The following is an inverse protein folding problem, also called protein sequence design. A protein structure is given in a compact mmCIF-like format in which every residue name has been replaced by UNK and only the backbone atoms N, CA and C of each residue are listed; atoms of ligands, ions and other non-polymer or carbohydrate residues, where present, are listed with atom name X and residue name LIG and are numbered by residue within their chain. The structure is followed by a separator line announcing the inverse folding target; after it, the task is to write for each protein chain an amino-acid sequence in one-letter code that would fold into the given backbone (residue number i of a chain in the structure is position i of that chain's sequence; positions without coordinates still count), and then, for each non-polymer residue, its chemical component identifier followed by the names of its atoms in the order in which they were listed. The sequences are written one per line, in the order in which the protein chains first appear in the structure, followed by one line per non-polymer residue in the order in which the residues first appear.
data_IF_190331665799
#
_entry.id   IF_190331665799
#
_cell.length_a   1.000
_cell.length_b   1.000
_cell.length_c   1.000
_cell.angle_alpha   90.00
_cell.angle_beta   90.00
_cell.angle_gamma   90.00
#
_symmetry.space_group_name_H-M   'P 1'
#
loop_
_entity.id
_entity.type
_entity.pdbx_description
1 polymer ?
#
# COMPACT_ATOMS: atom_id res chain seq x y z
N UNK A 1 -9.35 14.45 -0.12
CA UNK A 1 -9.58 14.90 1.24
C UNK A 1 -9.21 16.30 1.88
N UNK A 2 -9.43 16.67 2.39
CA UNK A 2 -9.52 17.79 3.34
C UNK A 2 -9.63 19.17 2.10
N UNK A 3 -8.07 19.03 1.84
CA UNK A 3 -7.64 20.33 1.15
C UNK A 3 -6.59 19.85 -0.07
N UNK A 4 -6.64 18.47 -0.39
CA UNK A 4 -5.82 17.56 -1.18
C UNK A 4 -6.83 17.06 -1.77
N UNK A 5 -6.07 16.39 -3.54
CA UNK A 5 -6.84 15.07 -4.39
C UNK A 5 -5.81 14.09 -3.34
N UNK A 6 -7.09 12.76 -3.02
CA UNK A 6 -6.77 11.72 -2.71
C UNK A 6 -5.46 11.39 -2.84
N UNK A 7 -5.57 10.75 -3.97
CA UNK A 7 -3.48 10.44 -4.46
C UNK A 7 -2.58 11.06 -4.25
N UNK A 8 -2.84 12.30 -3.59
CA UNK A 8 -1.46 13.10 -2.87
C UNK A 8 -0.66 12.56 -1.98
N UNK A 9 -1.44 11.51 -1.26
CA UNK A 9 -1.32 11.02 0.42
C UNK A 9 -0.56 9.83 -0.10
N UNK A 10 -0.81 8.87 -0.86
CA UNK A 10 -0.10 7.74 -1.27
C UNK A 10 1.34 7.99 -2.25
N UNK A 11 1.43 8.80 -2.82
CA UNK A 11 2.34 9.34 -3.45
C UNK A 11 2.91 10.10 -2.73
N UNK A 12 3.16 10.97 -1.52
CA UNK A 12 3.95 11.59 -0.73
C UNK A 12 4.38 10.23 0.30
N UNK A 13 3.69 9.07 0.30
CA UNK A 13 4.29 8.20 1.11
C UNK A 13 5.78 7.59 0.33
N UNK A 14 4.99 7.19 -1.00
CA UNK A 14 6.10 6.80 -1.79
C UNK A 14 7.45 7.64 -1.95
N UNK A 15 7.31 9.10 -2.39
CA UNK A 15 8.30 10.05 -2.31
C UNK A 15 9.31 9.93 -1.09
N UNK A 16 8.56 10.10 -0.25
CA UNK A 16 9.15 10.34 1.35
C UNK A 16 10.17 8.32 1.02
N UNK A 17 9.34 7.46 0.94
CA UNK A 17 10.65 6.41 0.25
C UNK A 17 11.50 6.24 -0.39
N UNK A 18 11.72 7.56 -0.97
CA UNK A 18 12.81 7.63 -2.03
C UNK A 18 12.49 7.07 -3.45
N UNK A 19 11.06 6.01 -3.74
CA UNK A 19 10.35 6.24 -5.20
C UNK A 19 10.06 7.02 -5.58
N UNK A 20 11.08 7.22 -7.08
CA UNK A 20 10.31 8.25 -7.85
C UNK A 20 9.87 7.95 -9.23
N UNK A 21 10.36 6.80 -9.46
CA UNK A 21 9.33 6.14 -10.55
C UNK A 21 8.18 5.25 -10.67
N UNK A 22 7.02 5.94 -10.59
CA UNK A 22 5.61 5.69 -10.57
C UNK A 22 4.86 5.15 -11.44
N UNK A 23 4.08 3.91 -11.53
CA UNK A 23 3.44 3.89 -11.97
C UNK A 23 1.41 3.69 -11.47
N UNK A 24 0.96 4.49 -12.13
CA UNK A 24 -0.65 4.63 -11.51
C UNK A 24 -1.41 3.89 -12.37
N UNK A 25 -1.90 3.07 -11.87
CA UNK A 25 -3.22 1.91 -12.11
C UNK A 25 -4.36 2.25 -11.67
N UNK A 26 -5.19 2.90 -12.97
CA UNK A 26 -6.45 2.92 -12.54
C UNK A 26 -7.48 2.41 -13.68
N UNK A 27 -8.76 2.32 -13.84
CA UNK A 27 -10.04 2.19 -14.72
C UNK A 27 -10.02 3.41 -15.98
N UNK A 28 -10.55 2.31 -16.99
CA UNK A 28 -10.80 3.15 -18.39
C UNK A 28 -11.14 4.68 -18.18
N UNK A 29 -12.40 4.71 -17.26
CA UNK A 29 -12.89 6.40 -16.92
C UNK A 29 -12.08 7.28 -16.04
N UNK A 30 -10.93 6.72 -14.94
CA UNK A 30 -11.07 7.48 -14.20
C UNK A 30 -9.03 7.94 -14.34
N UNK A 31 -8.55 6.95 -14.75
CA UNK A 31 -6.97 7.12 -15.82
C UNK A 31 -6.60 8.29 -16.14
N UNK A 32 -7.45 8.95 -17.38
CA UNK A 32 -7.27 10.14 -18.10
C UNK A 32 -7.35 11.27 -16.77
N UNK A 33 -8.19 11.60 -15.64
CA UNK A 33 -8.17 12.38 -15.37
C UNK A 33 -7.20 12.39 -14.15
N UNK A 34 -6.63 11.51 -13.51
CA UNK A 34 -4.89 11.01 -13.02
C UNK A 34 -3.94 11.47 -14.15
N UNK A 35 -3.91 11.56 -14.86
CA UNK A 35 -3.05 12.20 -15.87
C UNK A 35 -2.79 13.62 -16.09
N UNK A 36 -4.39 14.01 -16.48
CA UNK A 36 -4.78 15.59 -16.42
C UNK A 36 -4.36 15.86 -15.00
N UNK A 37 -4.49 15.58 -13.54
CA UNK A 37 -4.04 16.19 -12.79
C UNK A 37 -2.69 15.94 -12.26
N UNK A 38 -1.82 15.14 -12.63
CA UNK A 38 -0.58 14.49 -12.29
C UNK A 38 0.48 15.36 -12.85
N UNK A 39 0.27 14.93 -14.61
CA UNK A 39 1.37 15.15 -15.52
C UNK A 39 2.36 13.93 -15.91
N UNK A 40 3.66 14.27 -16.24
CA UNK A 40 4.58 13.13 -16.65
C UNK A 40 5.07 12.69 -14.58
N UNK A 41 5.18 13.83 -14.02
CA UNK A 41 5.68 13.68 -12.80
C UNK A 41 6.13 14.52 -12.45
N UNK A 42 7.19 15.32 -13.85
CA UNK A 42 8.18 15.94 -13.30
C UNK A 42 8.55 17.03 -12.16
N UNK A 43 6.82 17.58 -11.73
CA UNK A 43 6.99 18.53 -10.51
C UNK A 43 6.69 18.66 -9.45
N UNK A 44 6.77 17.19 -9.09
CA UNK A 44 7.23 16.29 -8.22
C UNK A 44 8.66 15.82 -7.84
N UNK A 45 9.08 16.16 -9.07
CA UNK A 45 10.65 15.13 -8.40
C UNK A 45 10.32 14.06 -8.92
N UNK A 46 9.48 13.37 -9.74
CA UNK A 46 9.41 12.06 -9.79
C UNK A 46 9.05 11.97 -11.82
N UNK A 47 8.64 10.40 -12.16
CA UNK A 47 8.52 10.25 -13.24
C UNK A 47 7.01 9.30 -12.88
N UNK A 48 6.18 9.87 -13.89
CA UNK A 48 4.92 9.06 -13.81
C UNK A 48 4.44 8.46 -15.44
N UNK A 49 4.09 6.81 -14.77
CA UNK A 49 3.51 5.98 -15.83
C UNK A 49 1.98 5.64 -15.59
N UNK A 50 1.71 5.61 -16.74
CA UNK A 50 -0.09 5.52 -16.50
C UNK A 50 -0.43 3.86 -17.14
N UNK A 51 -1.38 2.99 -16.51
CA UNK A 51 -1.97 1.89 -17.09
C UNK A 51 -3.11 1.79 -16.66
N UNK A 52 -4.16 1.12 -17.85
CA UNK A 52 -5.70 1.12 -17.47
C UNK A 52 -5.81 -0.82 -17.25
N UNK A 53 -6.37 -1.08 -15.83
CA UNK A 53 -6.73 -2.10 -15.12
C UNK A 53 -8.72 -1.94 -15.98
N UNK A 54 -8.72 -2.94 -16.89
CA UNK A 54 -9.87 -3.30 -17.68
C UNK A 54 -10.93 -3.38 -16.55
N UNK A 55 -10.69 -4.35 -15.66
CA UNK A 55 -12.11 -4.49 -14.76
C UNK A 55 -10.76 -5.12 -13.04
N UNK A 56 -11.66 -5.04 -12.51
CA UNK A 56 -11.44 -5.06 -10.65
C UNK A 56 -11.05 -6.64 -10.39
N UNK A 57 -10.28 -7.34 -11.03
CA UNK A 57 -10.17 -8.60 -10.64
C UNK A 57 -9.31 -9.04 -10.12
N UNK A 58 -8.76 -7.83 -8.97
CA UNK A 58 -7.94 -8.06 -7.58
C UNK A 58 -6.84 -7.01 -7.55
N UNK A 59 -6.16 -7.28 -6.50
CA UNK A 59 -4.76 -6.59 -6.44
C UNK A 59 -3.53 -6.51 -6.99
N UNK A 60 -3.47 -8.06 -6.80
CA UNK A 60 -2.62 -9.11 -7.28
C UNK A 60 -2.37 -9.28 -9.09
N UNK A 61 -3.30 -8.59 -9.53
CA UNK A 61 -3.42 -8.25 -11.02
C UNK A 61 -2.44 -6.95 -11.30
N UNK A 62 -2.32 -6.01 -10.60
CA UNK A 62 -1.17 -5.06 -11.50
C UNK A 62 0.11 -5.31 -11.31
N UNK A 63 0.56 -6.37 -10.49
CA UNK A 63 1.73 -6.45 -11.00
C UNK A 63 2.01 -7.60 -11.98
N UNK A 64 1.20 -8.44 -12.46
CA UNK A 64 0.57 -8.94 -14.23
C UNK A 64 0.71 -7.65 -15.02
N UNK A 65 -0.10 -6.76 -15.06
CA UNK A 65 -0.25 -5.70 -15.77
C UNK A 65 1.20 -4.84 -15.93
N UNK A 66 1.45 -4.98 -14.93
CA UNK A 66 3.11 -4.11 -14.43
C UNK A 66 4.02 -4.33 -15.17
N UNK A 67 4.19 -5.38 -15.44
CA UNK A 67 5.72 -6.41 -15.44
C UNK A 67 6.54 -5.33 -16.58
N UNK A 68 6.38 -5.07 -17.96
CA UNK A 68 6.96 -4.21 -18.21
C UNK A 68 7.75 -3.14 -17.61
N UNK A 69 6.77 -2.12 -16.83
CA UNK A 69 7.23 -1.04 -16.10
C UNK A 69 7.77 -1.63 -14.87
N UNK A 70 8.03 -2.57 -14.20
CA UNK A 70 8.73 -3.41 -13.17
C UNK A 70 10.23 -3.90 -13.62
N UNK A 71 9.64 -4.36 -14.74
CA UNK A 71 11.00 -4.98 -15.31
C UNK A 71 11.93 -6.14 -14.92
N UNK A 72 13.18 -5.95 -14.05
CA UNK A 72 14.37 -6.13 -13.47
C UNK A 72 14.21 -6.18 -11.71
N UNK A 73 13.63 -4.69 -11.69
CA UNK A 73 13.28 -3.98 -9.89
C UNK A 73 12.69 -4.45 -8.88
N UNK A 74 12.93 -4.69 -7.73
CA UNK A 74 12.23 -4.76 -6.68
C UNK A 74 10.99 -3.53 -6.89
N UNK A 75 9.82 -3.67 -5.83
CA UNK A 75 8.60 -3.16 -6.34
C UNK A 75 7.87 -2.64 -4.86
N UNK A 76 7.40 -1.47 -5.12
CA UNK A 76 6.65 -1.19 -3.70
C UNK A 76 4.96 -0.89 -4.24
N UNK A 77 4.45 -1.30 -3.50
CA UNK A 77 3.06 -1.13 -3.95
C UNK A 77 2.30 -0.61 -3.08
N UNK A 78 1.12 0.53 -3.10
CA UNK A 78 0.21 1.58 -2.00
C UNK A 78 -0.84 1.58 -2.89
N UNK A 79 -1.82 1.63 -2.22
CA UNK A 79 -3.29 1.86 -2.06
C UNK A 79 -3.47 2.97 -2.78
N UNK A 80 -4.51 3.54 -3.47
CA UNK A 80 -4.53 4.99 -3.70
C UNK A 80 -5.37 5.62 -2.52
N UNK A 81 -6.27 4.92 -1.82
CA UNK A 81 -7.42 5.10 -0.95
C UNK A 81 -6.41 5.24 0.63
N UNK A 82 -5.11 5.00 0.71
CA UNK A 82 -4.84 5.01 2.07
C UNK A 82 -3.99 5.99 2.54
N UNK A 83 -4.20 6.47 3.35
CA UNK A 83 -3.21 7.35 4.07
C UNK A 83 -2.25 6.87 5.36
N UNK A 84 -1.19 7.33 5.38
CA UNK A 84 -0.10 6.88 6.21
C UNK A 84 0.61 8.16 6.72
N UNK A 85 0.66 8.54 8.34
CA UNK A 85 0.93 9.31 9.02
C UNK A 85 1.99 9.01 10.43
N UNK A 86 2.94 9.04 10.59
CA UNK A 86 3.85 8.90 11.17
C UNK A 86 5.26 9.19 12.26
N UNK A 87 5.46 10.06 13.02
CA UNK A 87 7.24 9.73 13.33
C UNK A 87 8.01 8.63 12.93
N UNK A 88 8.98 8.52 12.18
CA UNK A 88 9.36 7.84 11.83
C UNK A 88 9.12 6.72 10.47
N UNK A 89 8.43 7.30 10.05
CA UNK A 89 7.34 6.53 8.69
C UNK A 89 8.57 6.35 7.99
N UNK A 90 9.11 7.61 7.48
CA UNK A 90 10.35 7.64 6.73
C UNK A 90 11.91 6.56 6.50
N UNK A 91 11.58 6.28 7.88
CA UNK A 91 13.01 5.45 8.36
C UNK A 91 12.51 4.23 8.36
N UNK A 92 11.18 3.95 8.62
CA UNK A 92 10.59 2.48 8.43
C UNK A 92 10.45 2.02 6.89
N UNK A 93 10.29 3.22 5.85
CA UNK A 93 9.72 3.01 4.69
C UNK A 93 11.58 2.68 3.83
N UNK A 94 12.33 3.19 4.30
CA UNK A 94 13.47 2.78 3.83
C UNK A 94 14.44 1.71 4.15
N UNK A 95 13.87 1.22 5.38
CA UNK A 95 14.25 0.14 5.84
C UNK A 95 13.37 -1.27 5.13
N UNK A 96 12.17 -1.14 4.81
CA UNK A 96 11.55 -1.89 4.49
C UNK A 96 12.02 -2.20 3.27
N UNK A 97 12.72 -1.18 1.81
CA UNK A 97 13.24 -1.03 0.61
C UNK A 97 14.78 -1.74 1.21
N UNK A 98 15.08 -1.53 1.90
CA UNK A 98 16.98 -2.53 1.98
C UNK A 98 16.31 -3.32 2.44
N UNK A 99 15.30 -4.18 2.75
CA UNK A 99 15.19 -5.96 3.09
C UNK A 99 15.14 -6.65 2.49
N UNK A 100 14.37 -5.82 1.02
CA UNK A 100 13.83 -6.45 0.19
C UNK A 100 15.16 -6.20 -1.09
N UNK A 101 15.94 -5.43 -0.87
CA UNK A 101 17.19 -5.24 -2.08
C UNK A 101 18.18 -5.96 -1.71
N UNK A 102 18.64 -6.49 0.20
CA UNK A 102 19.56 -7.30 -0.04
C UNK A 102 19.00 -8.33 0.69
N UNK A 103 18.06 -8.67 0.96
CA UNK A 103 17.55 -10.27 1.64
C UNK A 103 16.44 -11.03 0.74
N UNK A 104 15.79 -10.16 -0.35
CA UNK A 104 14.78 -10.82 -1.12
C UNK A 104 13.76 -11.44 0.03
N UNK A 105 13.34 -10.60 0.73
CA UNK A 105 12.40 -10.91 1.45
C UNK A 105 10.94 -10.00 0.96
N UNK A 106 9.98 -9.56 1.19
CA UNK A 106 8.50 -9.37 0.66
C UNK A 106 8.49 -8.78 2.39
N UNK A 107 7.88 -7.46 2.22
CA UNK A 107 7.87 -6.59 3.85
C UNK A 107 6.38 -6.19 3.56
N UNK A 108 5.63 -6.48 4.58
CA UNK A 108 4.73 -6.12 4.57
C UNK A 108 3.80 -5.52 6.24
N UNK A 109 2.92 -4.67 6.08
CA UNK A 109 2.69 -3.94 7.78
C UNK A 109 1.64 -4.02 8.19
N UNK A 110 1.59 -4.22 9.48
CA UNK A 110 0.08 -4.26 10.06
C UNK A 110 0.02 -3.56 10.91
N UNK A 111 -1.35 -3.52 10.85
CA UNK A 111 -2.03 -1.92 12.15
C UNK A 111 -3.34 -2.97 12.94
N UNK A 112 -2.97 -2.51 14.48
CA UNK A 112 -4.49 -3.10 14.82
C UNK A 112 -5.66 -1.87 15.08
N UNK A 113 -6.71 -2.82 14.38
CA UNK A 113 -7.80 -2.28 14.26
C UNK A 113 -9.26 -2.91 15.01
N UNK A 114 -10.44 -2.21 15.37
CA UNK A 114 -11.41 -2.72 15.65
C UNK A 114 -11.98 -3.18 15.15
N UNK A 115 -12.43 -3.42 13.72
CA UNK A 115 -12.92 -3.94 12.70
C UNK A 115 -12.36 -5.05 12.16
N UNK A 116 -11.46 -6.19 12.18
CA UNK A 116 -10.38 -6.74 11.67
C UNK A 116 -10.89 -7.22 9.88
N UNK A 117 -12.08 -8.06 10.50
CA UNK A 117 -12.66 -8.57 9.04
C UNK A 117 -12.88 -7.86 7.85
N UNK A 118 -12.65 -6.79 7.82
CA UNK A 118 -12.55 -6.12 6.31
C UNK A 118 -11.47 -5.98 5.64
N UNK A 119 -10.70 -6.60 5.99
CA UNK A 119 -9.16 -6.66 5.58
C UNK A 119 -8.40 -7.78 5.87
N UNK A 120 -7.22 -7.92 5.50
CA UNK A 120 -6.52 -8.98 5.30
C UNK A 120 -5.61 -9.30 6.50
N UNK A 121 -6.04 -10.20 7.80
CA UNK A 121 -5.61 -10.33 8.86
C UNK A 121 -4.35 -11.17 9.08
N UNK A 122 -3.57 -10.61 9.81
CA UNK A 122 -2.34 -11.97 10.10
C UNK A 122 -1.96 -12.02 11.46
N UNK A 123 -2.34 -13.34 11.97
CA UNK A 123 -1.98 -14.08 13.04
C UNK A 123 -0.45 -13.90 13.09
N UNK A 124 -0.60 -13.54 14.78
CA UNK A 124 1.42 -13.68 15.71
C UNK A 124 1.37 -14.91 16.68
N UNK A 125 2.20 -14.91 16.83
CA UNK A 125 2.95 -15.97 17.48
C UNK A 125 3.53 -15.44 18.83
N UNK A 126 3.77 -15.36 19.83
CA UNK A 126 4.46 -14.56 21.13
C UNK A 126 5.37 -13.98 20.87
N UNK A 127 6.33 -14.06 19.49
CA UNK A 127 7.44 -13.76 19.36
C UNK A 127 7.26 -13.07 18.23
N UNK A 128 6.15 -12.40 18.06
CA UNK A 128 5.47 -11.28 16.74
C UNK A 128 6.00 -11.83 15.46
N UNK A 129 6.13 -13.21 15.16
CA UNK A 129 6.06 -14.15 14.13
C UNK A 129 5.00 -14.63 13.38
N UNK A 130 4.50 -13.74 11.97
CA UNK A 130 3.72 -14.34 11.47
C UNK A 130 3.18 -15.58 11.21
N UNK A 131 1.85 -16.19 11.67
CA UNK A 131 1.78 -17.50 11.76
C UNK A 131 0.87 -17.27 10.42
N UNK A 132 -0.09 -16.91 10.37
CA UNK A 132 -0.90 -16.98 8.92
C UNK A 132 -1.73 -15.48 8.62
N UNK A 133 -2.01 -15.53 7.26
CA UNK A 133 -2.78 -14.14 6.68
C UNK A 133 -4.08 -14.83 6.06
N UNK A 134 -5.02 -14.11 6.42
CA UNK A 134 -6.39 -14.60 5.61
C UNK A 134 -7.36 -13.26 5.10
N UNK A 135 -7.69 -13.33 3.85
CA UNK A 135 -8.16 -12.42 3.51
C UNK A 135 -9.85 -12.33 4.03
N UNK A 136 -10.27 -10.95 4.62
CA UNK A 136 -11.40 -10.66 5.06
C UNK A 136 -12.20 -11.98 6.02
N UNK A 137 -11.60 -12.46 7.11
CA UNK A 137 -11.99 -13.35 7.81
C UNK A 137 -13.33 -13.48 8.00
N UNK A 138 -14.42 -14.39 8.31
CA UNK A 138 -15.24 -14.42 9.15
C UNK A 138 -15.46 -14.09 10.52
N UNK A 139 -14.25 -14.70 11.32
CA UNK A 139 -13.32 -15.29 12.65
C UNK A 139 -12.58 -14.63 12.60
N UNK A 140 -11.92 -13.69 12.80
CA UNK A 140 -10.35 -13.04 12.53
C UNK A 140 -10.22 -13.67 14.12
N UNK A 141 -8.61 -14.08 13.27
CA UNK A 141 -7.41 -14.46 14.51
C UNK A 141 -7.08 -13.76 15.35
N UNK A 142 -6.85 -12.32 14.79
CA UNK A 142 -5.93 -11.26 15.45
C UNK A 142 -7.04 -10.40 15.13
N UNK A 143 -6.29 -8.65 15.97
CA UNK A 143 -6.97 -7.20 15.20
C UNK A 143 -5.89 -6.98 14.63
N UNK A 144 -5.21 -7.74 13.65
CA UNK A 144 -4.18 -6.57 13.39
C UNK A 144 -4.24 -7.10 11.76
N UNK A 145 -4.70 -6.21 10.77
CA UNK A 145 -5.19 -5.89 9.92
C UNK A 145 -3.92 -5.26 8.51
N UNK A 146 -3.63 -6.06 7.80
CA UNK A 146 -2.44 -5.98 6.92
C UNK A 146 -3.09 -4.59 5.86
N UNK A 147 -1.87 -3.47 5.89
CA UNK A 147 -2.54 -2.33 5.43
C UNK A 147 -1.85 -2.36 4.13
N UNK A 148 -2.43 -1.10 2.76
CA UNK A 148 -2.02 -1.36 1.94
C UNK A 148 -1.06 -0.14 1.49
N UNK A 149 -0.10 -0.97 1.82
CA UNK A 149 1.73 -0.76 1.43
C UNK A 149 2.21 -2.20 1.36
N UNK A 150 2.66 -2.84 0.15
CA UNK A 150 3.36 -4.16 -0.07
C UNK A 150 5.04 -3.34 -0.41
N UNK A 151 5.73 -4.07 0.33
CA UNK A 151 7.44 -3.57 -0.47
C UNK A 151 7.64 -5.34 -0.97
N UNK A 152 8.21 -5.89 -2.24
CA UNK A 152 7.98 -6.99 -2.83
C UNK A 152 9.47 -7.18 -3.57
N UNK A 153 9.98 -8.51 -3.43
CA UNK A 153 11.32 -8.55 -4.25
C UNK A 153 10.38 -8.71 -6.06
N UNK A 154 11.49 -8.43 -7.10
CA UNK A 154 11.11 -8.72 -8.35
C UNK A 154 10.06 -10.21 -8.82
N UNK A 155 10.52 -11.21 -8.06
CA UNK A 155 10.16 -12.33 -7.91
C UNK A 155 8.21 -12.35 -7.75
N UNK A 156 7.54 -11.26 -7.31
CA UNK A 156 6.57 -11.24 -7.38
C UNK A 156 5.51 -11.28 -8.59
N UNK A 157 5.92 -10.63 -9.36
CA UNK A 157 5.40 -10.56 -10.91
C UNK A 157 5.22 -12.43 -11.22
N UNK A 158 5.84 -12.93 -11.10
CA UNK A 158 5.86 -14.83 -11.12
C UNK A 158 4.63 -15.35 -10.33
N UNK A 159 5.05 -14.92 -8.99
CA UNK A 159 3.80 -15.09 -7.55
C UNK A 159 2.49 -14.84 -8.48
N UNK A 160 2.27 -13.67 -8.66
CA UNK A 160 1.46 -12.78 -9.10
C UNK A 160 0.72 -14.25 -10.33
N UNK A 161 1.41 -14.23 -11.42
CA UNK A 161 0.56 -14.98 -12.33
C UNK A 161 0.15 -16.10 -11.64
N UNK A 162 0.93 -16.81 -10.66
CA UNK A 162 0.67 -17.92 -10.02
C UNK A 162 -0.76 -18.00 -9.22
N UNK A 163 -0.87 -17.04 -9.01
CA UNK A 163 -2.16 -16.75 -7.58
C UNK A 163 -3.66 -17.37 -8.71
N UNK A 164 -4.62 -18.08 -7.71
CA UNK A 164 -5.20 -18.18 -8.28
C UNK A 164 -6.65 -17.19 -8.29
N UNK A 165 -7.63 -17.10 -8.90
CA UNK A 165 -9.17 -16.36 -8.22
C UNK A 165 -9.33 -16.91 -6.62
N UNK A 166 -10.12 -15.82 -5.70
CA UNK A 166 -10.37 -16.50 -4.81
C UNK A 166 -12.03 -16.28 -5.23
N UNK A 167 -12.85 -17.28 -4.21
CA UNK A 167 -14.19 -17.00 -4.22
C UNK A 167 -15.10 -16.03 -4.82
N UNK A 168 -14.60 -15.07 -4.96
CA UNK A 168 -15.19 -13.39 -5.04
C UNK A 168 -14.55 -13.45 -6.78
N UNK A 169 -13.49 -14.03 -7.21
CA UNK A 169 -13.57 -13.74 -8.38
C UNK A 169 -12.00 -13.22 -8.63
N UNK A 170 -11.36 -12.35 -7.29
CA UNK A 170 -10.21 -11.54 -7.36
C UNK A 170 -8.94 -12.45 -7.22
N UNK A 171 -8.10 -12.07 -7.93
CA UNK A 171 -6.61 -12.23 -7.25
C UNK A 171 -6.18 -11.60 -6.22
N UNK A 172 -6.13 -12.23 -5.05
CA UNK A 172 -6.03 -11.76 -3.75
C UNK A 172 -4.45 -11.49 -3.66
N UNK A 173 -4.00 -10.15 -2.90
CA UNK A 173 -2.78 -9.65 -2.85
C UNK A 173 -2.30 -10.55 -1.47
N UNK A 174 -3.46 -11.08 -0.36
CA UNK A 174 -3.34 -11.87 0.38
C UNK A 174 -2.82 -13.37 -0.28
N UNK A 175 -2.85 -13.73 -1.12
CA UNK A 175 -2.65 -15.00 -1.66
C UNK A 175 -1.20 -14.87 -2.00
N UNK A 176 -0.61 -13.62 -2.40
CA UNK A 176 0.77 -12.82 -2.49
C UNK A 176 1.65 -13.25 -1.26
N UNK A 177 0.91 -12.88 -0.36
CA UNK A 177 1.61 -12.61 1.30
C UNK A 177 1.53 -13.90 1.59
N UNK A 178 1.08 -15.02 1.45
CA UNK A 178 0.53 -16.02 2.05
C UNK A 178 1.78 -16.85 1.13
N UNK A 179 1.93 -16.51 -0.13
CA UNK A 179 3.31 -17.74 -1.05
C UNK A 179 4.64 -17.08 -0.06
N UNK A 180 4.68 -15.96 0.10
CA UNK A 180 5.91 -15.12 0.45
C UNK A 180 6.17 -15.93 2.49
N UNK A 181 5.03 -15.84 3.09
CA UNK A 181 4.37 -16.71 4.43
C UNK A 181 5.07 -17.61 4.21
N UNK A 182 4.61 -18.86 3.72
CA UNK A 182 4.83 -20.13 3.54
C UNK A 182 6.02 -20.07 2.98
N UNK A 183 7.15 -19.69 1.99
CA UNK A 183 8.76 -19.53 1.80
C UNK A 183 9.32 -19.42 3.07
N UNK A 184 8.51 -18.74 4.08
CA UNK A 184 9.44 -18.14 4.88
C UNK A 184 10.28 -16.93 4.72
N UNK A 185 9.70 -16.15 3.80
CA UNK A 185 10.58 -14.69 2.84
C UNK A 185 9.19 -13.57 3.43
N UNK A 186 8.38 -13.86 4.40
CA UNK A 186 7.59 -12.51 4.62
C UNK A 186 8.29 -12.32 5.90
N UNK A 187 8.10 -10.40 6.01
CA UNK A 187 8.59 -9.70 7.14
C UNK A 187 7.14 -9.03 7.22
N UNK A 188 6.46 -8.81 8.24
CA UNK A 188 5.62 -8.26 9.09
C UNK A 188 5.92 -7.03 9.85
N UNK A 189 5.92 -6.14 9.44
CA UNK A 189 6.75 -4.76 10.36
C UNK A 189 5.24 -4.39 10.92
N UNK A 190 4.74 -4.22 12.60
CA UNK A 190 4.31 -3.72 13.12
C UNK A 190 3.92 -1.80 13.12
N UNK A 191 3.03 -1.14 13.02
CA UNK A 191 2.82 -0.11 12.65
C UNK A 191 2.23 0.56 14.49
N UNK A 192 2.85 0.13 15.32
CA UNK A 192 2.71 0.62 16.60
C UNK A 192 2.35 2.21 16.92
N UNK A 193 2.21 2.63 17.89
CA UNK A 193 1.68 3.81 18.69
C UNK A 193 2.17 4.95 18.18
N UNK A 194 1.41 5.98 17.91
CA UNK A 194 2.58 6.81 17.00
C UNK A 194 2.07 6.67 15.18
N UNK A 195 1.83 5.47 15.04
CA UNK A 195 1.66 5.99 13.64
C UNK A 195 -0.18 5.76 13.27
N UNK A 196 -0.76 6.58 12.85
CA UNK A 196 -2.22 6.24 11.68
C UNK A 196 -2.03 5.94 10.39
N UNK A 197 -3.24 4.85 10.29
CA UNK A 197 -3.29 4.46 8.98
C UNK A 197 -4.60 4.43 8.94
N UNK A 198 -5.32 5.38 7.69
CA UNK A 198 -6.51 5.24 7.65
C UNK A 198 -6.91 5.18 5.69
N UNK A 199 -8.11 3.60 6.08
CA UNK A 199 -8.75 3.69 4.51
C UNK A 199 -9.43 5.33 4.42
N UNK A 200 -9.94 5.07 2.97
CA UNK A 200 -11.04 6.07 2.63
C UNK A 200 -11.71 5.30 1.85
N UNK A 201 -12.10 3.86 2.10
CA UNK A 201 -13.04 3.18 1.12
C UNK A 201 -14.06 3.60 1.74
N UNK A 202 -14.82 4.20 2.70
CA UNK A 202 -16.33 4.47 3.17
C UNK A 202 -16.87 6.12 2.92
N UNK A 203 -17.82 6.77 3.31
CA UNK A 203 -17.87 8.21 3.34
C UNK A 203 -17.34 8.08 4.63
N UNK A 204 -17.86 7.40 5.85
CA UNK A 204 -17.39 7.72 7.19
C UNK A 204 -16.07 7.91 7.23
N UNK A 205 -14.92 6.36 6.50
CA UNK A 205 -13.82 6.86 6.84
C UNK A 205 -13.04 7.71 5.93
N UNK A 206 -13.49 8.37 5.12
CA UNK A 206 -13.31 9.36 3.99
C UNK A 206 -13.56 10.67 4.94
N UNK A 207 -14.63 10.98 5.50
CA UNK A 207 -14.60 12.02 6.53
C UNK A 207 -13.46 11.87 8.08
N UNK A 208 -13.56 10.71 8.36
CA UNK A 208 -12.39 10.80 9.46
C UNK A 208 -11.32 10.97 9.11
N UNK A 209 -10.27 10.68 7.92
CA UNK A 209 -9.51 10.78 7.40
C UNK A 209 -9.09 12.36 7.07
N UNK A 210 -10.42 12.89 6.89
CA UNK A 210 -10.19 14.31 6.37
C UNK A 210 -10.26 15.21 7.68
N UNK A 211 -11.02 14.52 8.71
CA UNK A 211 -10.55 15.22 10.23
C UNK A 211 -9.18 15.00 10.79
N UNK A 212 -9.07 14.32 10.89
CA UNK A 212 -7.76 13.79 11.23
C UNK A 212 -6.17 14.57 10.57
N UNK A 213 -6.59 14.73 9.15
CA UNK A 213 -5.53 15.75 8.33
C UNK A 213 -6.31 17.31 8.56
N UNK A 214 -7.24 17.86 9.00
CA UNK A 214 -7.11 19.11 9.20
C UNK A 214 -6.94 19.15 10.84
N UNK A 215 -6.65 18.63 11.40
CA UNK A 215 -6.81 18.64 12.90
C UNK A 215 -5.08 18.79 13.35
N UNK A 216 -4.40 17.88 12.03
CA UNK A 216 -3.16 17.63 12.54
C UNK A 216 -2.25 19.12 11.71
N UNK A 217 -2.70 19.84 10.47
CA UNK A 217 -2.35 20.78 9.87
C UNK A 217 -2.74 21.82 10.14
N UNK A 218 -3.89 22.10 11.47
CA UNK A 218 -4.36 23.47 11.79
C UNK A 218 -3.53 23.40 13.21
N UNK A 219 -3.36 22.33 13.83
CA UNK A 219 -2.29 22.30 15.07
C UNK A 219 -0.74 22.58 14.90
N UNK A 220 -0.16 22.06 14.10
CA UNK A 220 1.43 21.95 14.17
C UNK A 220 1.66 22.88 13.19
N UNK A 221 0.59 23.46 12.09
CA UNK A 221 0.81 24.75 11.04
C UNK A 221 1.70 24.29 9.45
N UNK A 222 1.69 22.92 9.45
CA UNK A 222 2.32 21.87 8.47
C UNK A 222 1.12 21.25 7.70
N UNK A 223 2.10 21.21 6.53
CA UNK A 223 0.68 20.43 5.59
C UNK A 223 1.59 19.09 5.63
N UNK A 224 0.35 18.00 5.29
CA UNK A 224 0.60 16.97 5.17
C UNK A 224 0.05 16.26 3.61
N UNK A 225 1.43 15.55 3.54
CA UNK A 225 1.43 14.83 1.87
C UNK A 225 1.67 16.27 0.77
N UNK A 226 2.30 17.29 1.11
CA UNK A 226 3.20 18.34 0.34
C UNK A 226 4.19 18.22 -0.16
N UNK A 227 3.13 17.45 -1.48
CA UNK A 227 4.86 16.52 -2.78
C UNK A 227 4.78 17.69 -3.80
N UNK A 228 4.60 18.61 -3.36
CA UNK A 228 5.54 19.94 -4.36
C UNK A 228 6.47 20.91 -3.88
N UNK A 229 6.56 20.19 -2.12
CA UNK A 229 7.74 20.81 -1.04
C UNK A 229 8.43 19.45 -1.02
N UNK A 230 8.00 17.92 -1.09
CA UNK A 230 9.11 17.09 -0.72
C UNK A 230 10.97 16.97 -1.34
#
# INVERSE_FOLDING_TARGET
IYNKPMIYYPLSTLLIAGIKEILIISTPSDLPRFEELLGDGSRFGAKFSYLVQPSPDGLAQAFILGEDFIGEDDVCMILGDNIFFGHGLHTMLKKSAQIVAEQKKSVVFAYHVDDPQRYGVVEFNNSQKALSIEEKPENPKSNFAVVGLYFYPNSVVQVAKDVKPSDRGELEITSVNQHYLEQGSLQVQIMERGYAWLDTGTFDSMLEASQFVQTLEKRQGLQIADIENL
#
